data_IF_833518657889
#
_entry.id   IF_833518657889
#
_cell.length_a   1.000
_cell.length_b   1.000
_cell.length_c   1.000
_cell.angle_alpha   90.00
_cell.angle_beta   90.00
_cell.angle_gamma   90.00
#
_symmetry.space_group_name_H-M   'P 1'
#
loop_
_entity.id
_entity.type
_entity.pdbx_description
1 polymer ?
#
# COMPACT_ATOMS: atom_id res chain seq x y z
N UNK A 1 -5.45 8.87 -4.80
CA UNK A 1 -4.69 7.28 -4.68
C UNK A 1 -5.84 5.83 -4.81
N UNK A 2 -6.19 5.23 -5.25
CA UNK A 2 -6.61 3.92 -5.23
C UNK A 2 -5.36 2.52 -5.31
N UNK A 3 -5.46 1.70 -4.25
CA UNK A 3 -4.61 1.00 -4.25
C UNK A 3 -5.44 -0.83 -3.58
N UNK A 4 -4.39 -1.59 -3.75
CA UNK A 4 -5.03 -2.90 -3.13
C UNK A 4 -4.23 -3.47 -2.03
N UNK A 5 -4.73 -4.08 -0.80
CA UNK A 5 -3.32 -5.06 -0.35
C UNK A 5 -3.97 -6.04 0.15
N UNK A 6 -3.20 -7.06 -0.08
CA UNK A 6 -3.50 -8.45 -0.52
C UNK A 6 -2.56 -9.57 0.41
N UNK A 7 -3.30 -10.29 1.32
CA UNK A 7 -3.01 -11.53 1.99
C UNK A 7 -3.36 -12.73 1.48
N UNK A 8 -2.14 -13.52 1.44
CA UNK A 8 -2.42 -14.86 1.77
C UNK A 8 -3.11 -15.68 2.80
N UNK A 9 -3.09 -14.96 3.93
CA UNK A 9 -3.61 -15.08 5.49
C UNK A 9 -4.55 -15.64 5.26
N UNK A 10 -5.59 -16.25 6.14
CA UNK A 10 -6.97 -16.19 6.83
C UNK A 10 -7.38 -15.66 8.18
N UNK A 11 -7.80 -14.36 7.75
CA UNK A 11 -8.48 -13.13 7.99
C UNK A 11 -9.86 -12.87 7.55
N UNK A 12 -10.48 -12.30 8.44
CA UNK A 12 -11.99 -11.82 8.12
C UNK A 12 -12.37 -10.67 7.58
N UNK A 13 -13.43 -10.42 7.04
CA UNK A 13 -13.85 -9.07 6.57
C UNK A 13 -13.20 -7.83 7.81
N UNK A 14 -13.69 -7.76 8.99
CA UNK A 14 -13.39 -6.75 9.58
C UNK A 14 -11.88 -6.41 10.00
N UNK A 15 -11.21 -7.74 9.73
CA UNK A 15 -9.76 -7.73 9.62
C UNK A 15 -9.36 -6.94 8.46
N UNK A 16 -9.23 -7.95 7.61
CA UNK A 16 -8.91 -7.02 6.36
C UNK A 16 -9.66 -5.83 5.96
N UNK A 17 -10.63 -5.07 6.22
CA UNK A 17 -10.87 -3.98 6.40
C UNK A 17 -9.99 -3.19 7.22
N UNK A 18 -9.29 -3.78 8.53
CA UNK A 18 -8.03 -3.04 9.24
C UNK A 18 -6.93 -2.78 8.50
N UNK A 19 -6.71 -3.83 7.43
CA UNK A 19 -5.27 -3.90 7.16
C UNK A 19 -5.04 -2.84 6.25
N UNK A 20 -6.55 -2.59 5.02
CA UNK A 20 -6.77 -1.48 4.57
C UNK A 20 -6.90 -0.68 4.88
N UNK A 21 -7.13 0.14 6.12
CA UNK A 21 -6.71 0.96 6.96
C UNK A 21 -5.14 1.48 7.06
N UNK A 22 -4.80 0.23 7.56
CA UNK A 22 -3.25 0.54 7.66
C UNK A 22 -2.58 0.87 6.92
N UNK A 23 -3.20 0.09 5.76
CA UNK A 23 -2.09 0.70 4.74
C UNK A 23 -2.17 1.84 3.94
N UNK A 24 -3.12 2.73 4.55
CA UNK A 24 -3.07 4.32 4.33
C UNK A 24 -2.00 5.03 5.35
N UNK A 25 -1.64 4.51 6.34
CA UNK A 25 -0.39 4.74 6.66
C UNK A 25 0.92 4.36 6.11
N UNK A 26 1.03 3.74 5.39
CA UNK A 26 1.78 3.50 4.17
C UNK A 26 2.11 4.28 2.79
N UNK A 27 0.88 4.88 3.01
CA UNK A 27 0.47 5.90 1.80
C UNK A 27 0.83 6.93 2.52
N UNK A 28 0.43 7.94 3.96
CA UNK A 28 1.43 9.01 3.93
C UNK A 28 3.02 8.69 4.58
N UNK A 29 3.58 7.74 4.78
CA UNK A 29 4.85 8.34 4.54
C UNK A 29 5.27 8.22 3.02
N UNK A 30 4.81 7.65 2.14
CA UNK A 30 5.09 8.07 0.86
C UNK A 30 4.65 9.31 0.06
N UNK A 31 3.50 9.80 0.11
CA UNK A 31 2.65 10.90 -0.65
C UNK A 31 2.74 11.91 0.85
N UNK A 32 3.47 12.89 0.57
CA UNK A 32 3.21 14.36 1.54
C UNK A 32 3.06 15.56 0.87
N UNK A 33 1.83 15.93 0.71
CA UNK A 33 0.73 15.33 2.21
C UNK A 33 -0.03 14.05 1.23
N UNK A 34 -0.72 13.33 2.08
CA UNK A 34 -1.45 12.66 1.48
C UNK A 34 -3.29 13.16 2.07
N UNK A 35 -4.54 12.63 1.96
CA UNK A 35 -6.09 12.60 2.47
C UNK A 35 -6.02 14.27 2.13
N UNK A 36 -6.09 14.80 1.45
CA UNK A 36 -6.48 16.55 1.43
C UNK A 36 -7.83 16.36 1.11
N UNK A 37 -8.51 17.58 0.82
CA UNK A 37 -9.70 17.41 0.79
C UNK A 37 -10.19 17.14 -0.92
N UNK A 38 -9.33 17.00 -1.53
CA UNK A 38 -9.48 16.43 -3.22
C UNK A 38 -9.09 15.25 -3.89
N UNK A 39 -8.19 14.79 -2.32
CA UNK A 39 -8.06 13.20 -2.47
C UNK A 39 -9.10 12.48 -2.51
N UNK A 40 -9.24 11.49 -3.41
CA UNK A 40 -10.12 10.55 -3.60
C UNK A 40 -9.29 9.67 -3.13
N UNK A 41 -8.32 9.04 -1.66
CA UNK A 41 -7.97 7.99 -1.61
C UNK A 41 -8.46 6.72 -1.25
N UNK A 42 -8.59 5.40 -1.94
CA UNK A 42 -9.14 4.55 -1.52
C UNK A 42 -8.54 3.22 -1.44
N UNK A 43 -8.20 2.45 -0.52
CA UNK A 43 -7.53 1.43 -0.22
C UNK A 43 -8.42 -0.28 -0.24
N UNK A 44 -8.57 -1.07 -1.21
CA UNK A 44 -8.94 -2.41 -0.64
C UNK A 44 -8.18 -3.32 -0.41
N UNK A 45 -8.36 -3.91 0.88
CA UNK A 45 -7.75 -4.82 1.44
C UNK A 45 -8.78 -6.87 0.87
N UNK A 46 -7.60 -7.58 0.32
CA UNK A 46 -7.51 -8.60 0.09
C UNK A 46 -7.20 -9.70 0.79
N UNK A 47 -8.04 -10.94 1.24
CA UNK A 47 -7.41 -11.53 1.59
C UNK A 47 -7.63 -13.22 1.08
N UNK A 48 -6.65 -13.97 0.48
CA UNK A 48 -6.97 -15.02 -0.27
C UNK A 48 -7.42 -16.44 0.65
N UNK A 49 -7.28 -16.23 1.96
CA UNK A 49 -7.31 -17.06 3.15
C UNK A 49 -6.79 -18.26 3.29
N UNK A 50 -5.51 -18.80 2.15
CA UNK A 50 -4.67 -19.89 2.19
C UNK A 50 -3.97 -20.02 3.47
N UNK A 51 -3.71 -19.61 4.10
CA UNK A 51 -2.26 -19.78 5.39
C UNK A 51 -3.34 -19.36 5.99
N UNK A 52 -3.80 -20.72 7.49
CA UNK A 52 -4.48 -20.18 8.93
C UNK A 52 -3.37 -19.33 9.51
N UNK A 53 -3.89 -18.63 10.38
CA UNK A 53 -2.58 -17.96 12.09
C UNK A 53 -2.92 -18.81 12.99
N UNK A 54 -1.46 -18.77 13.81
CA UNK A 54 -1.38 -19.63 14.64
C UNK A 54 -2.72 -19.18 15.58
N UNK A 55 -3.81 -19.88 16.59
CA UNK A 55 -4.50 -19.69 17.03
C UNK A 55 -3.93 -19.05 18.24
N UNK A 56 -2.88 -19.32 19.32
CA UNK A 56 -2.39 -18.98 20.28
C UNK A 56 -2.03 -17.73 20.59
N UNK A 57 -1.42 -17.13 19.00
CA UNK A 57 -0.59 -16.24 18.64
C UNK A 57 -0.90 -15.35 17.54
N UNK A 58 -2.51 -15.05 17.88
CA UNK A 58 -3.17 -14.74 16.29
C UNK A 58 -2.86 -13.62 16.19
N UNK A 59 -3.18 -12.71 17.66
CA UNK A 59 -3.06 -11.05 17.54
C UNK A 59 -1.63 -10.73 17.24
N UNK A 60 -0.52 -11.33 17.65
CA UNK A 60 1.18 -10.96 17.28
C UNK A 60 1.28 -11.11 16.11
N UNK A 61 0.98 -12.30 15.29
CA UNK A 61 0.60 -12.74 13.34
C UNK A 61 0.21 -11.58 12.89
N UNK A 62 -1.04 -11.21 13.15
CA UNK A 62 -2.32 -10.01 12.75
C UNK A 62 -1.55 -8.72 12.94
N UNK A 63 -1.41 -8.45 13.88
CA UNK A 63 -0.20 -6.86 13.68
C UNK A 63 1.27 -6.63 12.68
N UNK A 64 1.86 -7.95 12.60
CA UNK A 64 2.94 -8.47 11.84
C UNK A 64 2.06 -7.83 10.41
N UNK A 65 1.29 -8.63 10.33
CA UNK A 65 0.17 -8.53 8.39
C UNK A 65 0.22 -6.99 8.72
N UNK A 66 -0.52 -6.22 9.65
CA UNK A 66 -1.22 -5.18 9.41
C UNK A 66 0.09 -3.78 9.19
N UNK A 67 1.15 -4.34 9.90
CA UNK A 67 2.49 -3.51 10.00
C UNK A 67 3.39 -4.07 8.23
N UNK A 68 3.63 -4.95 7.71
CA UNK A 68 3.99 -5.36 7.01
C UNK A 68 2.99 -4.50 5.23
N UNK A 69 1.36 -4.49 5.99
CA UNK A 69 1.14 -3.56 5.03
C UNK A 69 1.21 -2.37 4.77
N UNK A 70 1.59 -1.55 5.98
CA UNK A 70 1.78 0.11 5.57
C UNK A 70 3.22 -0.32 5.02
N UNK A 71 4.12 -0.90 5.17
CA UNK A 71 5.68 -0.40 4.49
C UNK A 71 5.43 -1.45 3.51
N UNK A 72 4.46 -1.99 2.47
CA UNK A 72 4.60 -2.94 1.74
C UNK A 72 3.64 -1.77 0.48
N UNK A 73 2.69 -0.77 1.29
CA UNK A 73 1.89 -0.05 0.62
C UNK A 73 2.76 1.02 -0.02
N UNK A 74 3.62 1.79 1.65
CA UNK A 74 4.50 3.21 1.06
C UNK A 74 5.74 2.41 -0.41
N UNK A 75 6.29 1.05 -0.24
CA UNK A 75 6.90 0.65 -1.14
C UNK A 75 6.25 0.55 -2.47
N UNK A 76 5.24 0.70 -2.93
CA UNK A 76 4.13 -0.12 -4.06
C UNK A 76 3.99 1.70 -4.40
N UNK A 77 3.77 2.73 -4.06
CA UNK A 77 3.42 3.79 -4.37
C UNK A 77 5.23 4.81 -4.38
N UNK A 78 5.80 4.04 -4.21
CA UNK A 78 7.24 4.81 -4.78
C UNK A 78 7.63 3.79 -6.23
N UNK A 79 7.21 2.72 -6.12
CA UNK A 79 7.56 1.90 -7.20
C UNK A 79 6.39 2.13 -8.28
N UNK A 80 5.37 3.01 -7.97
CA UNK A 80 4.44 3.41 -8.84
C UNK A 80 4.85 4.49 -9.79
N UNK A 81 5.77 4.89 -8.48
CA UNK A 81 5.98 6.98 -9.13
C UNK A 81 7.32 6.47 -10.25
N UNK A 82 8.14 5.35 -9.79
CA UNK A 82 9.19 5.22 -10.58
C UNK A 82 9.06 4.58 -11.85
N UNK A 83 7.91 3.83 -11.75
CA UNK A 83 7.88 3.36 -12.83
C UNK A 83 6.74 3.50 -14.36
N UNK A 84 6.18 4.82 -14.03
CA UNK A 84 5.14 5.68 -14.51
C UNK A 84 5.87 5.95 -15.67
N UNK A 85 5.04 6.41 -16.77
CA UNK A 85 5.69 7.26 -17.87
C UNK A 85 4.74 8.20 -18.56
N UNK A 86 5.27 9.65 -19.03
CA UNK A 86 4.78 10.45 -19.33
C UNK A 86 3.58 10.03 -20.34
N UNK A 87 2.77 10.56 -19.83
CA UNK A 87 1.08 11.06 -20.94
C UNK A 87 1.02 11.94 -21.01
N UNK A 88 0.62 12.60 -22.11
CA UNK A 88 0.04 13.82 -22.77
C UNK A 88 0.86 14.86 -21.67
N UNK A 89 0.24 15.71 -21.00
CA UNK A 89 0.27 16.81 -20.56
C UNK A 89 1.34 16.40 -19.27
N UNK A 90 0.96 15.40 -18.53
CA UNK A 90 1.13 14.75 -17.65
C UNK A 90 2.87 14.58 -17.47
N UNK A 91 3.70 14.80 -16.90
CA UNK A 91 5.05 14.46 -16.98
C UNK A 91 5.33 13.29 -15.79
N UNK A 92 5.92 12.28 -16.60
CA UNK A 92 6.63 11.29 -15.17
C UNK A 92 7.61 11.48 -14.70
N UNK A 93 7.80 11.38 -13.50
CA UNK A 93 9.41 11.48 -12.41
C UNK A 93 10.45 11.46 -13.41
N UNK A 94 10.50 10.35 -13.76
CA UNK A 94 11.78 9.95 -15.00
C UNK A 94 12.02 10.83 -16.00
N UNK A 95 11.26 11.52 -16.19
CA UNK A 95 11.46 12.41 -17.32
C UNK A 95 11.78 14.08 -16.50
N UNK A 96 11.30 14.38 -15.22
CA UNK A 96 11.16 15.56 -14.65
C UNK A 96 12.83 15.05 -13.81
N UNK A 97 13.07 13.99 -13.36
CA UNK A 97 14.59 13.81 -12.83
C UNK A 97 15.13 12.43 -13.30
N UNK A 98 15.55 12.41 -14.53
CA UNK A 98 16.19 11.45 -14.74
C UNK A 98 17.61 11.19 -14.39
N UNK A 99 18.26 11.59 -13.63
CA UNK A 99 19.40 11.31 -12.59
C UNK A 99 19.04 10.04 -11.89
N UNK A 100 18.34 10.05 -11.03
CA UNK A 100 17.63 8.65 -10.58
C UNK A 100 17.65 7.58 -11.26
N UNK A 101 18.18 7.36 -12.02
CA UNK A 101 17.84 6.59 -13.21
C UNK A 101 19.26 5.96 -13.54
N UNK A 102 20.07 6.72 -13.56
CA UNK A 102 21.71 6.37 -13.96
C UNK A 102 22.43 5.82 -12.89
N UNK A 103 22.56 4.36 -12.48
CA UNK A 103 23.41 3.68 -11.46
C UNK A 103 24.76 3.77 -12.14
#
# INVERSE_FOLDING_TARGET
TIGVVATSAQIDKAEASKMASVAHDGMARAVRPAHLMTDGDTVFGLATGVHPLPSQVRHQALNLILAAAADTFAAACTHAVLAAKTIGPHTAYRDLCPSVYRS
#
